data_IF_701417009507
#
_entry.id   IF_701417009507
#
_cell.length_a   1.000
_cell.length_b   1.000
_cell.length_c   1.000
_cell.angle_alpha   90.00
_cell.angle_beta   90.00
_cell.angle_gamma   90.00
#
_symmetry.space_group_name_H-M   'P 1'
#
loop_
_entity.id
_entity.type
_entity.pdbx_description
1 polymer ?
#
# COMPACT_ATOMS: atom_id res chain seq x y z
N UNK A 1 -32.32 -22.57 2.86
CA UNK A 1 -32.50 -23.03 4.17
C UNK A 1 -31.28 -23.49 5.22
N UNK A 2 -31.53 -23.10 5.92
CA UNK A 2 -30.09 -23.03 6.74
C UNK A 2 -30.32 -24.81 7.45
N UNK A 3 -29.02 -25.96 7.23
CA UNK A 3 -28.97 -26.93 7.64
C UNK A 3 -28.97 -26.85 9.07
N UNK A 4 -29.87 -27.92 9.80
CA UNK A 4 -29.79 -28.13 11.36
C UNK A 4 -29.18 -28.52 11.36
N UNK A 5 -27.83 -29.17 10.85
CA UNK A 5 -26.52 -29.26 11.57
C UNK A 5 -25.32 -28.34 11.66
N UNK A 6 -25.63 -27.53 11.00
CA UNK A 6 -24.31 -26.28 10.97
C UNK A 6 -24.44 -25.32 12.19
N UNK A 7 -24.04 -25.54 12.87
CA UNK A 7 -23.95 -24.83 14.40
C UNK A 7 -22.61 -24.36 14.97
N UNK A 8 -22.68 -23.33 15.11
CA UNK A 8 -21.40 -22.50 15.52
C UNK A 8 -21.71 -21.85 16.74
N UNK A 9 -20.73 -21.74 18.01
CA UNK A 9 -20.45 -20.47 18.87
C UNK A 9 -19.31 -19.91 18.17
N UNK A 10 -20.06 -18.27 18.85
CA UNK A 10 -19.13 -17.59 18.51
C UNK A 10 -18.90 -16.52 20.03
N UNK A 11 -17.73 -16.56 20.82
CA UNK A 11 -17.19 -15.76 21.57
C UNK A 11 -16.47 -14.63 21.04
N UNK A 12 -17.71 -13.04 21.06
CA UNK A 12 -16.52 -11.94 21.09
C UNK A 12 -16.90 -10.99 21.69
N UNK A 13 -16.36 -9.97 22.02
CA UNK A 13 -16.16 -8.26 22.51
C UNK A 13 -16.87 -7.89 22.05
N UNK A 14 -18.03 -7.62 22.93
CA UNK A 14 -19.19 -6.38 22.61
C UNK A 14 -19.03 -5.30 23.90
N UNK A 15 -18.30 -4.54 23.91
CA UNK A 15 -18.67 -3.35 25.24
C UNK A 15 -18.69 -2.13 24.76
N UNK A 16 -19.44 -1.19 25.33
CA UNK A 16 -20.35 -0.25 25.03
C UNK A 16 -19.11 0.91 24.51
N UNK A 17 -17.78 0.79 24.73
CA UNK A 17 -17.05 1.54 24.15
C UNK A 17 -15.76 1.18 22.48
N UNK A 18 -16.10 -0.40 22.98
CA UNK A 18 -15.03 -1.25 21.81
C UNK A 18 -15.88 -2.30 21.11
N UNK A 19 -15.48 -1.94 19.44
CA UNK A 19 -16.00 -2.98 18.65
C UNK A 19 -14.79 -3.55 18.30
N UNK A 20 -15.31 -5.06 18.30
CA UNK A 20 -14.23 -6.41 17.77
C UNK A 20 -14.04 -5.94 16.36
N UNK A 21 -13.05 -5.91 15.27
CA UNK A 21 -13.64 -6.03 14.45
C UNK A 21 -13.53 -7.26 13.56
N UNK A 22 -12.97 -8.39 14.33
CA UNK A 22 -12.34 -9.54 14.26
C UNK A 22 -13.78 -10.20 14.17
N UNK A 23 -14.19 -9.75 15.50
CA UNK A 23 -15.25 -10.21 16.22
C UNK A 23 -17.01 -10.54 15.38
N UNK A 24 -17.24 -9.21 14.39
CA UNK A 24 -17.94 -9.30 12.83
C UNK A 24 -17.41 -9.84 11.89
N UNK A 25 -16.28 -9.91 11.52
CA UNK A 25 -15.96 -10.55 10.50
C UNK A 25 -16.01 -12.16 10.68
N UNK A 26 -16.10 -13.01 11.60
CA UNK A 26 -16.01 -13.90 11.77
C UNK A 26 -17.32 -14.20 12.02
N UNK A 27 -18.67 -13.71 12.26
CA UNK A 27 -19.67 -13.92 12.70
C UNK A 27 -20.41 -13.29 11.24
N UNK A 28 -19.59 -12.65 10.26
CA UNK A 28 -20.04 -12.60 8.95
C UNK A 28 -19.63 -13.36 7.88
N UNK A 29 -18.47 -14.07 8.29
CA UNK A 29 -17.83 -15.44 7.59
C UNK A 29 -18.68 -16.64 8.13
N UNK A 30 -19.44 -16.90 8.99
CA UNK A 30 -20.00 -18.24 9.18
C UNK A 30 -21.43 -17.95 9.11
N UNK A 31 -22.35 -16.79 8.82
CA UNK A 31 -23.20 -16.40 8.45
C UNK A 31 -23.34 -16.98 7.05
N UNK A 32 -22.47 -16.10 5.96
CA UNK A 32 -21.83 -16.89 4.75
C UNK A 32 -22.30 -18.08 4.07
N UNK A 33 -21.47 -18.98 5.18
CA UNK A 33 -21.49 -20.16 4.85
C UNK A 33 -22.96 -21.39 5.90
N UNK A 34 -23.88 -20.37 5.86
CA UNK A 34 -24.89 -20.99 6.29
C UNK A 34 -24.98 -21.37 7.57
N UNK A 35 -24.51 -21.31 8.85
CA UNK A 35 -24.28 -21.45 10.27
C UNK A 35 -25.07 -20.46 10.76
N UNK A 36 -25.89 -21.35 11.74
CA UNK A 36 -26.32 -20.59 13.08
C UNK A 36 -25.61 -20.57 13.86
N UNK A 37 -25.26 -19.09 14.10
CA UNK A 37 -24.66 -18.78 15.54
C UNK A 37 -25.27 -18.41 16.60
N UNK A 38 -24.90 -18.97 17.76
CA UNK A 38 -24.63 -18.70 19.18
C UNK A 38 -23.74 -17.57 19.54
N UNK A 39 -24.29 -16.62 19.43
CA UNK A 39 -23.27 -15.18 19.73
C UNK A 39 -22.98 -14.94 21.14
N UNK A 40 -22.17 -15.29 21.59
CA UNK A 40 -21.94 -15.03 23.13
C UNK A 40 -20.93 -13.64 23.35
N UNK A 41 -21.71 -12.70 23.81
CA UNK A 41 -20.88 -11.67 23.97
C UNK A 41 -20.29 -11.89 25.50
N UNK A 42 -18.32 -11.20 25.15
CA UNK A 42 -17.82 -10.39 26.19
C UNK A 42 -17.53 -9.24 26.37
N UNK A 43 -18.79 -8.94 27.76
CA UNK A 43 -19.06 -7.32 27.51
C UNK A 43 -18.18 -6.31 28.41
N UNK A 44 -17.40 -7.04 29.31
CA UNK A 44 -16.40 -6.38 29.96
C UNK A 44 -14.80 -6.79 29.94
N UNK A 45 -14.26 -6.10 30.36
CA UNK A 45 -12.46 -7.01 30.04
C UNK A 45 -12.12 -7.90 31.24
N UNK A 46 -13.04 -7.81 32.47
CA UNK A 46 -12.36 -8.95 33.39
C UNK A 46 -13.33 -10.64 32.45
N UNK A 47 -14.43 -10.38 32.07
CA UNK A 47 -15.31 -11.45 31.19
C UNK A 47 -14.41 -11.29 30.10
N UNK A 48 -13.37 -10.99 29.44
CA UNK A 48 -13.00 -11.09 28.89
C UNK A 48 -11.26 -11.75 28.89
N UNK A 49 -10.71 -11.54 30.07
CA UNK A 49 -9.88 -12.15 30.59
C UNK A 49 -10.20 -13.24 30.65
N UNK A 50 -11.13 -13.65 32.09
CA UNK A 50 -11.09 -14.96 32.36
C UNK A 50 -11.94 -16.20 31.29
N UNK A 51 -12.20 -15.53 30.23
CA UNK A 51 -12.79 -16.25 28.78
C UNK A 51 -11.26 -17.28 28.16
N UNK A 52 -10.23 -16.36 27.53
CA UNK A 52 -8.96 -16.47 27.82
C UNK A 52 -8.28 -17.67 28.47
N UNK A 53 -8.32 -16.80 29.78
CA UNK A 53 -7.42 -17.71 30.58
C UNK A 53 -8.53 -19.27 31.07
N UNK A 54 -10.12 -19.50 31.20
CA UNK A 54 -10.61 -20.45 30.95
C UNK A 54 -10.20 -21.39 29.25
N UNK A 55 -10.06 -20.74 28.61
CA UNK A 55 -10.10 -21.82 27.20
C UNK A 55 -8.52 -21.70 26.55
N UNK A 56 -7.41 -21.35 27.59
CA UNK A 56 -6.16 -21.15 27.21
C UNK A 56 -5.68 -20.65 25.69
N UNK A 57 -6.15 -18.99 25.43
CA UNK A 57 -6.27 -18.51 24.32
C UNK A 57 -5.45 -17.29 24.44
N UNK A 58 -5.14 -16.30 23.84
CA UNK A 58 -4.33 -14.78 23.76
C UNK A 58 -4.81 -13.85 23.35
N UNK A 59 -6.30 -14.34 22.42
CA UNK A 59 -6.99 -13.51 21.47
C UNK A 59 -8.11 -13.93 21.51
N UNK A 60 -9.42 -12.58 21.57
CA UNK A 60 -10.89 -13.27 20.88
C UNK A 60 -11.10 -12.51 19.97
N UNK A 61 -11.92 -12.73 18.97
CA UNK A 61 -12.97 -13.87 18.98
C UNK A 61 -12.39 -15.23 18.86
N UNK A 62 -13.15 -15.68 19.26
CA UNK A 62 -13.16 -17.00 19.20
C UNK A 62 -14.36 -18.35 18.75
N UNK A 63 -13.97 -19.10 17.88
CA UNK A 63 -15.36 -19.59 17.38
C UNK A 63 -15.30 -21.11 17.21
N UNK A 64 -16.37 -22.03 17.54
CA UNK A 64 -16.83 -23.26 18.17
C UNK A 64 -17.86 -23.98 17.04
N UNK A 65 -17.49 -25.16 16.52
CA UNK A 65 -18.41 -25.87 15.40
C UNK A 65 -18.51 -27.26 16.18
N UNK A 66 -19.39 -27.61 16.14
CA UNK A 66 -19.71 -29.62 16.51
C UNK A 66 -18.91 -29.56 17.84
N UNK A 67 -18.95 -28.13 18.73
CA UNK A 67 -17.87 -28.81 20.01
C UNK A 67 -16.95 -28.36 19.87
N UNK A 68 -15.83 -28.62 18.88
CA UNK A 68 -14.60 -28.54 18.37
C UNK A 68 -14.39 -27.32 18.38
N UNK A 69 -13.37 -26.64 19.02
CA UNK A 69 -12.63 -25.66 18.84
C UNK A 69 -11.83 -25.07 17.75
N UNK A 70 -12.38 -24.04 16.64
CA UNK A 70 -11.71 -23.53 15.56
C UNK A 70 -10.74 -22.78 15.73
N UNK A 71 -10.90 -22.00 16.36
CA UNK A 71 -10.11 -20.51 17.29
C UNK A 71 -10.04 -19.25 16.52
N UNK A 72 -9.58 -18.21 16.56
CA UNK A 72 -9.90 -17.31 16.08
C UNK A 72 -10.28 -16.80 14.81
N UNK A 73 -10.00 -15.82 14.24
CA UNK A 73 -10.93 -15.25 12.68
C UNK A 73 -9.62 -15.85 11.95
N UNK A 74 -8.29 -16.17 11.94
CA UNK A 74 -7.59 -16.45 10.88
C UNK A 74 -8.01 -18.11 10.52
N UNK A 75 -8.23 -18.88 11.85
CA UNK A 75 -8.58 -20.40 11.87
C UNK A 75 -9.63 -20.56 11.61
N UNK A 76 -10.67 -19.70 11.56
CA UNK A 76 -12.25 -19.85 10.96
C UNK A 76 -11.93 -19.43 9.34
N UNK A 77 -11.21 -18.49 8.43
CA UNK A 77 -10.80 -18.27 7.74
C UNK A 77 -10.33 -19.79 7.02
N UNK A 78 -9.35 -20.22 8.15
CA UNK A 78 -8.75 -21.70 7.04
C UNK A 78 -10.04 -22.64 7.11
N UNK A 79 -10.50 -22.95 8.40
CA UNK A 79 -11.38 -23.95 8.17
C UNK A 79 -12.29 -24.10 7.02
N UNK A 80 -12.59 -22.68 6.71
CA UNK A 80 -13.27 -22.29 5.28
C UNK A 80 -12.40 -22.92 4.13
N UNK A 81 -11.61 -23.19 3.96
CA UNK A 81 -10.55 -23.45 3.05
C UNK A 81 -10.35 -22.03 2.64
N UNK A 82 -9.76 -21.03 3.39
CA UNK A 82 -9.53 -19.44 2.65
C UNK A 82 -8.27 -19.40 2.78
N UNK A 83 -7.83 -18.62 1.81
CA UNK A 83 -6.42 -18.10 2.51
C UNK A 83 -6.03 -17.23 3.65
N UNK A 84 -5.18 -17.27 4.76
CA UNK A 84 -5.22 -16.59 5.82
C UNK A 84 -4.02 -15.28 5.44
N UNK A 85 -4.36 -14.91 6.00
CA UNK A 85 -3.29 -13.55 5.83
C UNK A 85 -2.12 -14.09 6.21
N UNK A 86 -1.12 -14.27 5.32
CA UNK A 86 0.47 -14.25 5.54
C UNK A 86 0.73 -12.64 5.33
N UNK A 87 1.68 -12.32 6.52
CA UNK A 87 2.17 -10.82 6.48
C UNK A 87 3.84 -10.89 5.57
N UNK A 88 4.00 -11.75 4.89
CA UNK A 88 5.11 -12.24 3.99
C UNK A 88 4.50 -12.36 2.51
N UNK A 89 3.46 -12.67 2.46
CA UNK A 89 3.47 -12.51 1.28
C UNK A 89 2.85 -11.19 -0.18
N UNK A 90 3.67 -11.56 -1.01
CA UNK A 90 3.97 -10.37 -1.86
C UNK A 90 2.70 -9.52 -2.47
N UNK A 91 2.25 -8.06 -2.34
CA UNK A 91 1.39 -7.74 -2.95
C UNK A 91 1.57 -6.81 -3.79
N UNK A 92 1.05 -6.32 -4.93
CA UNK A 92 0.97 -5.67 -5.95
C UNK A 92 -0.29 -4.53 -5.93
N UNK A 93 -1.45 -5.17 -4.95
CA UNK A 93 -2.68 -4.52 -5.32
C UNK A 93 -2.88 -3.15 -5.22
N UNK A 94 -1.52 -2.44 -3.91
CA UNK A 94 -1.88 -1.05 -3.49
C UNK A 94 -1.01 -0.58 -5.05
N UNK A 95 -0.15 -1.03 -4.93
CA UNK A 95 0.67 0.30 -6.18
C UNK A 95 -0.48 -0.35 -7.56
N UNK A 96 -0.88 -1.54 -8.05
CA UNK A 96 -1.95 -0.88 -8.66
C UNK A 96 -3.49 -0.31 -8.70
N UNK A 97 -3.47 -0.11 -7.46
CA UNK A 97 -4.69 1.09 -7.07
C UNK A 97 -3.66 2.23 -7.39
N UNK A 98 -2.62 2.82 -7.42
CA UNK A 98 -2.30 4.14 -7.34
C UNK A 98 -1.70 4.58 -8.92
N UNK A 99 -1.71 3.22 -9.35
CA UNK A 99 -1.40 3.55 -11.12
C UNK A 99 -2.76 3.87 -11.73
N UNK A 100 -3.54 2.81 -11.34
CA UNK A 100 -4.61 3.03 -11.79
C UNK A 100 -5.84 3.88 -11.53
N UNK A 101 -5.49 4.69 -10.31
CA UNK A 101 -5.98 6.10 -10.09
C UNK A 101 -5.35 7.81 -10.98
N UNK A 102 -3.88 7.23 -10.74
CA UNK A 102 -3.13 8.16 -11.45
C UNK A 102 -3.71 8.60 -13.11
N UNK A 103 -4.06 7.21 -13.95
CA UNK A 103 -4.65 6.91 -14.78
C UNK A 103 -6.12 7.65 -15.41
N UNK A 104 -6.39 7.69 -15.00
CA UNK A 104 -7.83 7.78 -14.15
C UNK A 104 -8.08 9.30 -13.69
N UNK A 105 -7.14 9.68 -13.21
CA UNK A 105 -7.02 11.24 -13.11
C UNK A 105 -6.50 11.61 -13.79
N UNK A 106 -5.59 11.53 -14.86
CA UNK A 106 -4.93 12.08 -15.71
C UNK A 106 -5.84 11.90 -17.48
N UNK A 107 -7.03 11.01 -17.28
CA UNK A 107 -7.78 11.06 -18.36
C UNK A 107 -9.16 11.97 -17.86
N UNK A 108 -9.36 11.97 -16.69
CA UNK A 108 -10.31 12.98 -16.37
C UNK A 108 -9.89 14.34 -16.20
N UNK A 109 -9.02 14.68 -16.12
CA UNK A 109 -8.19 15.96 -16.41
C UNK A 109 -8.29 16.60 -18.00
N UNK A 110 -7.60 15.48 -18.94
CA UNK A 110 -7.74 16.10 -20.36
C UNK A 110 -9.30 15.76 -20.52
N UNK A 111 -9.86 15.48 -20.52
CA UNK A 111 -11.05 15.27 -20.98
C UNK A 111 -12.06 16.44 -20.39
N UNK A 112 -11.74 17.36 -18.83
CA UNK A 112 -12.32 17.92 -18.69
C UNK A 112 -12.06 19.24 -18.86
N UNK A 113 -10.32 19.59 -19.49
CA UNK A 113 -9.71 20.82 -20.14
C UNK A 113 -9.35 20.39 -21.52
N UNK A 114 -9.06 19.37 -22.02
CA UNK A 114 -9.31 19.64 -24.03
C UNK A 114 -10.18 18.86 -24.79
N UNK A 115 -11.23 18.25 -24.05
CA UNK A 115 -12.23 17.25 -24.05
C UNK A 115 -11.78 16.32 -25.73
N UNK A 116 -10.66 15.98 -25.55
CA UNK A 116 -10.01 14.61 -25.63
C UNK A 116 -9.06 13.95 -24.66
N UNK A 117 -9.42 12.29 -25.15
CA UNK A 117 -8.58 11.67 -23.93
C UNK A 117 -7.24 10.84 -24.46
N UNK A 118 -6.88 11.30 -26.31
CA UNK A 118 -5.94 10.86 -26.86
C UNK A 118 -5.14 12.46 -27.01
N UNK A 119 -4.49 12.10 -25.95
CA UNK A 119 -3.19 12.99 -26.59
C UNK A 119 -2.12 13.08 -25.59
N UNK A 120 -0.95 13.35 -26.21
CA UNK A 120 0.45 13.26 -25.63
C UNK A 120 0.27 14.15 -23.64
N UNK A 121 -0.15 15.05 -23.56
CA UNK A 121 -0.41 15.32 -22.35
C UNK A 121 -0.90 14.79 -21.14
N UNK A 122 -2.39 13.43 -21.38
CA UNK A 122 -2.69 12.65 -20.27
C UNK A 122 -1.29 11.39 -19.60
N UNK A 123 -0.60 11.58 -20.73
CA UNK A 123 0.50 10.45 -20.52
C UNK A 123 1.76 11.77 -19.48
N UNK A 124 1.95 12.80 -20.28
CA UNK A 124 2.47 13.65 -19.15
C UNK A 124 2.31 13.56 -18.13
N UNK A 125 0.33 13.71 -17.77
CA UNK A 125 0.08 13.50 -16.45
C UNK A 125 -0.32 12.30 -15.68
N UNK A 126 0.08 11.22 -16.40
CA UNK A 126 -0.50 10.30 -15.69
C UNK A 126 0.70 9.77 -15.14
N UNK A 127 2.48 10.26 -15.90
CA UNK A 127 3.66 9.75 -14.53
C UNK A 127 3.81 11.34 -13.56
N UNK A 128 3.80 12.26 -13.87
CA UNK A 128 3.64 13.02 -12.87
C UNK A 128 2.68 13.18 -11.56
N UNK A 129 1.23 12.73 -12.15
CA UNK A 129 0.44 12.81 -10.77
C UNK A 129 0.94 11.39 -9.99
N UNK A 130 1.55 10.29 -11.08
CA UNK A 130 1.56 8.99 -9.95
C UNK A 130 3.28 9.37 -9.37
N UNK A 131 4.10 10.29 -9.73
CA UNK A 131 4.81 11.24 -9.17
C UNK A 131 4.36 10.99 -7.52
N UNK A 132 3.71 12.49 -7.83
CA UNK A 132 2.63 12.53 -6.59
C UNK A 132 2.15 11.95 -5.39
N UNK A 133 1.57 10.86 -6.38
CA UNK A 133 0.54 9.84 -5.22
C UNK A 133 1.45 9.00 -4.69
N UNK A 134 2.67 8.46 -5.34
CA UNK A 134 4.01 8.17 -4.51
C UNK A 134 4.56 8.32 -3.51
N UNK A 135 4.73 9.60 -3.81
CA UNK A 135 5.46 10.46 -2.80
C UNK A 135 4.36 11.00 -1.76
N UNK A 136 3.52 11.30 -2.08
CA UNK A 136 2.60 11.49 -0.74
C UNK A 136 2.27 10.03 -0.03
N UNK A 137 2.47 8.94 -0.34
CA UNK A 137 2.38 7.88 0.52
C UNK A 137 3.89 8.18 1.63
N UNK A 138 4.70 7.93 0.69
CA UNK A 138 6.42 8.34 1.53
C UNK A 138 6.30 9.69 2.46
N UNK A 139 4.99 10.51 2.49
CA UNK A 139 5.13 12.02 2.96
C UNK A 139 4.54 11.19 4.25
N UNK A 140 3.17 10.33 4.08
CA UNK A 140 2.17 9.70 5.50
C UNK A 140 3.38 9.21 6.71
N UNK A 141 4.58 8.67 6.54
CA UNK A 141 5.57 8.11 6.99
C UNK A 141 6.73 8.38 7.00
N UNK A 142 7.22 9.67 7.35
CA UNK A 142 8.76 9.96 6.32
C UNK A 142 9.71 8.85 7.08
N UNK A 143 9.31 9.12 8.67
CA UNK A 143 10.23 8.02 9.72
C UNK A 143 10.63 6.68 8.71
N UNK A 144 8.96 6.08 8.95
CA UNK A 144 9.12 4.74 8.66
C UNK A 144 9.90 4.48 6.47
N UNK A 145 9.60 5.80 6.13
CA UNK A 145 10.10 5.54 4.59
C UNK A 145 11.61 5.95 4.63
N UNK A 146 12.26 6.64 5.46
CA UNK A 146 13.86 7.37 5.43
C UNK A 146 14.50 6.10 6.36
N UNK A 147 14.04 5.46 7.04
CA UNK A 147 14.60 4.06 7.40
C UNK A 147 14.46 2.88 6.43
N UNK A 148 13.34 3.15 5.54
CA UNK A 148 14.04 1.94 4.44
C UNK A 148 14.97 2.27 3.36
N UNK A 149 14.45 3.43 3.33
CA UNK A 149 15.14 3.98 2.03
C UNK A 149 16.60 3.89 2.22
N UNK A 150 17.09 4.39 3.15
CA UNK A 150 18.38 3.75 3.72
C UNK A 150 18.87 2.59 3.71
N UNK A 151 17.62 1.64 3.53
CA UNK A 151 18.28 0.35 3.19
C UNK A 151 18.91 -0.11 1.76
N UNK A 152 18.93 1.11 0.91
CA UNK A 152 19.16 0.31 -0.46
C UNK A 152 19.67 1.88 -1.17
N UNK A 153 19.09 3.25 -0.99
CA UNK A 153 19.73 4.61 -1.56
C UNK A 153 21.18 4.93 -1.11
N UNK A 154 21.72 4.66 -2.55
CA UNK A 154 23.36 5.30 -1.80
C UNK A 154 23.95 6.56 -1.48
N UNK A 155 22.62 7.58 -2.02
CA UNK A 155 23.29 8.54 -1.54
C UNK A 155 22.60 9.15 0.17
N UNK A 156 21.24 8.61 0.29
CA UNK A 156 20.35 8.40 1.37
C UNK A 156 21.57 7.71 2.58
N UNK A 157 22.12 7.38 1.85
CA UNK A 157 23.27 6.00 3.10
C UNK A 157 24.75 7.19 3.26
N UNK A 158 24.76 7.96 2.94
CA UNK A 158 26.22 8.97 2.59
C UNK A 158 25.37 9.72 3.38
N UNK A 159 23.93 10.45 3.41
CA UNK A 159 23.70 11.67 3.75
C UNK A 159 22.23 12.01 4.46
N UNK A 160 22.04 11.16 5.39
CA UNK A 160 20.68 11.19 5.83
C UNK A 160 19.71 12.33 6.08
N UNK A 161 19.72 13.55 5.87
CA UNK A 161 19.25 14.08 5.42
C UNK A 161 18.76 14.45 4.05
N UNK A 162 19.33 13.75 2.83
CA UNK A 162 18.39 13.67 2.11
C UNK A 162 17.68 12.57 2.29
N UNK A 163 17.25 11.68 2.95
CA UNK A 163 16.19 10.57 2.84
C UNK A 163 14.80 11.41 3.57
N UNK A 164 15.27 11.94 4.45
CA UNK A 164 13.78 13.49 4.66
C UNK A 164 13.41 14.17 3.88
N UNK A 165 14.61 14.25 2.78
CA UNK A 165 14.41 15.29 1.95
C UNK A 165 13.51 15.04 0.42
N UNK A 166 13.62 13.81 0.39
CA UNK A 166 13.19 12.76 -0.83
C UNK A 166 11.97 13.13 -1.32
N UNK A 167 11.04 12.27 -0.58
CA UNK A 167 9.55 12.04 -0.76
C UNK A 167 8.95 13.66 -0.77
N UNK A 168 9.75 14.69 -0.38
CA UNK A 168 9.29 16.24 -0.35
C UNK A 168 9.39 16.86 -1.88
N UNK A 169 11.05 16.73 -2.08
CA UNK A 169 11.33 16.92 -3.37
C UNK A 169 10.66 16.38 -4.51
N UNK A 170 10.51 14.81 -4.66
CA UNK A 170 9.86 14.03 -5.76
C UNK A 170 7.82 14.61 -5.56
N UNK A 171 7.83 14.93 -4.88
CA UNK A 171 6.17 15.38 -4.81
C UNK A 171 6.47 16.75 -4.95
N UNK A 172 7.06 17.56 -5.08
CA UNK A 172 7.43 18.88 -5.69
C UNK A 172 7.76 18.99 -7.01
N UNK A 173 8.76 18.17 -7.42
CA UNK A 173 9.08 17.91 -8.91
C UNK A 173 7.51 17.27 -9.62
N UNK A 174 6.94 16.09 -8.94
CA UNK A 174 5.59 15.69 -9.48
C UNK A 174 4.82 17.16 -9.79
N UNK A 175 4.18 18.17 -8.91
CA UNK A 175 3.39 18.85 -8.60
C UNK A 175 4.11 19.88 -10.44
N UNK A 176 5.25 20.01 -9.87
CA UNK A 176 5.72 21.64 -11.22
C UNK A 176 5.53 20.77 -12.55
N UNK A 177 5.98 19.56 -12.47
CA UNK A 177 6.15 18.56 -13.88
C UNK A 177 4.66 18.49 -14.68
N UNK A 178 3.43 18.34 -13.43
CA UNK A 178 1.78 18.35 -13.73
C UNK A 178 1.23 19.92 -14.18
N UNK A 179 1.79 20.73 -13.30
CA UNK A 179 1.63 22.47 -13.95
C UNK A 179 2.39 22.65 -15.06
N UNK A 180 3.17 21.96 -15.41
CA UNK A 180 4.10 22.93 -16.49
C UNK A 180 4.92 24.23 -16.32
N UNK A 181 5.11 24.28 -14.98
CA UNK A 181 5.57 25.91 -14.62
C UNK A 181 6.80 25.22 -13.89
N UNK A 182 7.85 26.31 -13.79
CA UNK A 182 9.31 26.25 -13.63
C UNK A 182 10.27 24.71 -13.59
N UNK A 183 10.24 24.44 -14.98
CA UNK A 183 10.95 23.39 -15.51
C UNK A 183 12.41 23.54 -15.08
N UNK A 184 12.95 24.61 -15.66
CA UNK A 184 14.07 24.88 -14.86
C UNK A 184 14.65 24.40 -13.03
N UNK A 185 13.53 23.92 -12.51
CA UNK A 185 13.76 23.06 -11.17
C UNK A 185 12.98 21.69 -11.18
N UNK A 186 11.88 21.88 -11.62
CA UNK A 186 11.39 20.09 -11.32
C UNK A 186 12.45 19.23 -12.97
N UNK A 187 13.08 20.27 -13.65
CA UNK A 187 13.92 18.56 -14.66
C UNK A 187 15.19 18.51 -13.99
N UNK A 188 15.81 19.46 -13.34
CA UNK A 188 17.09 19.10 -12.57
C UNK A 188 16.59 18.07 -11.44
N UNK A 189 15.47 18.45 -10.84
CA UNK A 189 15.42 17.56 -9.44
C UNK A 189 14.78 15.91 -10.11
N UNK A 190 14.16 16.00 -10.58
CA UNK A 190 13.60 14.90 -11.12
C UNK A 190 14.85 13.78 -11.75
N UNK A 191 15.46 14.36 -12.49
CA UNK A 191 16.72 13.84 -13.33
C UNK A 191 17.48 13.58 -11.81
N UNK A 192 18.63 14.45 -11.18
CA UNK A 192 19.51 14.13 -10.27
C UNK A 192 18.85 12.72 -9.21
N UNK A 193 17.60 13.07 -8.94
CA UNK A 193 16.70 12.29 -7.65
C UNK A 193 16.39 10.73 -7.92
N UNK A 194 15.80 11.26 -9.72
CA UNK A 194 15.76 9.78 -10.44
C UNK A 194 16.60 9.05 -10.96
N UNK A 195 17.77 9.16 -10.73
CA UNK A 195 19.05 9.14 -11.85
C UNK A 195 19.77 8.30 -10.22
N UNK A 196 20.04 9.00 -9.45
CA UNK A 196 20.47 8.25 -7.94
C UNK A 196 19.44 7.22 -7.19
N UNK A 197 18.01 7.20 -7.42
CA UNK A 197 17.43 6.06 -7.05
C UNK A 197 17.85 4.85 -8.43
N UNK A 198 17.27 5.24 -9.70
CA UNK A 198 17.55 4.30 -10.62
C UNK A 198 18.97 3.83 -9.98
N UNK A 199 20.06 4.04 -10.07
CA UNK A 199 21.05 3.21 -9.70
C UNK A 199 21.19 2.56 -8.26
N UNK A 200 20.60 2.90 -7.81
CA UNK A 200 21.02 2.39 -6.04
C UNK A 200 19.69 1.32 -5.99
N UNK A 201 18.62 1.43 -6.81
CA UNK A 201 17.91 0.15 -7.16
C UNK A 201 18.34 -1.14 -7.82
N UNK A 202 19.04 -0.78 -9.26
CA UNK A 202 19.86 -1.47 -9.77
C UNK A 202 20.68 -2.02 -9.27
N UNK A 203 21.41 -1.63 -8.38
CA UNK A 203 22.62 -1.93 -7.91
C UNK A 203 22.48 -2.96 -6.64
N UNK A 204 21.27 -2.65 -5.49
CA UNK A 204 20.53 -2.93 -4.61
C UNK A 204 19.93 -4.44 -5.15
N UNK A 205 19.44 -4.59 -6.03
CA UNK A 205 18.57 -5.65 -6.80
C UNK A 205 19.34 -6.98 -7.46
N UNK A 206 19.92 -5.75 -8.29
CA UNK A 206 20.16 -7.04 -9.45
C UNK A 206 21.81 -7.24 -9.64
N UNK A 207 22.42 -6.38 -8.87
CA UNK A 207 23.66 -6.80 -8.27
C UNK A 207 24.15 -7.21 -6.88
N UNK A 208 23.43 -6.75 -6.16
CA UNK A 208 23.76 -7.56 -4.79
C UNK A 208 22.29 -8.61 -4.18
N UNK A 209 21.29 -8.70 -5.33
CA UNK A 209 20.23 -9.92 -5.18
C UNK A 209 19.49 -9.88 -3.94
N UNK A 210 18.92 -8.11 -3.59
CA UNK A 210 18.43 -8.11 -2.23
C UNK A 210 17.26 -8.32 -2.23
N UNK A 211 16.35 -9.13 -1.54
CA UNK A 211 15.06 -8.79 -1.92
C UNK A 211 14.35 -8.08 -0.28
N UNK A 212 14.58 -6.88 -0.34
CA UNK A 212 13.98 -5.54 -0.12
C UNK A 212 12.00 -5.43 -0.32
N UNK A 213 11.51 -4.64 0.49
CA UNK A 213 10.17 -4.30 0.72
C UNK A 213 10.21 -3.25 -0.27
N UNK A 214 9.52 -2.39 -0.75
CA UNK A 214 8.76 -1.10 -1.58
C UNK A 214 8.61 0.21 -1.02
N UNK A 215 10.16 0.95 -0.32
CA UNK A 215 9.61 1.87 0.19
C UNK A 215 8.56 3.02 -0.28
N UNK A 216 8.36 2.72 -1.56
CA UNK A 216 7.70 3.86 -2.18
C UNK A 216 6.15 4.16 -1.75
N UNK A 217 5.08 2.60 -0.93
CA UNK A 217 4.41 2.55 -0.73
C UNK A 217 4.46 3.34 0.63
N UNK A 218 5.06 3.75 1.17
CA UNK A 218 5.19 4.20 2.54
C UNK A 218 5.66 2.99 3.87
N UNK A 219 5.94 2.23 3.26
CA UNK A 219 6.60 0.89 3.82
C UNK A 219 5.35 0.14 4.86
N UNK A 220 3.76 0.53 4.25
CA UNK A 220 2.53 0.07 4.78
C UNK A 220 2.45 -1.66 3.87
N UNK A 221 2.93 -1.67 2.78
CA UNK A 221 3.02 -3.03 1.79
C UNK A 221 4.52 -3.71 1.91
N UNK A 222 3.90 -5.10 1.77
CA UNK A 222 5.12 -6.17 1.07
C UNK A 222 5.04 -5.91 -0.62
N UNK A 223 4.97 -5.01 -1.24
CA UNK A 223 5.74 -4.64 -2.61
C UNK A 223 6.77 -5.11 -2.73
N UNK A 224 7.37 -5.69 -3.68
CA UNK A 224 8.83 -6.24 -4.60
C UNK A 224 9.29 -4.46 -4.61
N UNK A 225 10.46 -4.40 -4.03
CA UNK A 225 11.11 -3.04 -4.89
C UNK A 225 11.32 -2.96 -5.80
N UNK A 226 11.79 -4.33 -6.31
CA UNK A 226 12.74 -4.45 -7.12
C UNK A 226 12.55 -3.48 -9.07
N UNK A 227 11.04 -4.12 -9.52
CA UNK A 227 10.11 -3.60 -10.46
C UNK A 227 9.62 -2.60 -10.56
N UNK A 228 8.98 -2.18 -9.23
CA UNK A 228 7.64 -1.02 -9.18
C UNK A 228 9.10 0.22 -9.12
N UNK A 229 9.80 -0.10 -8.24
CA UNK A 229 10.70 1.00 -8.20
C UNK A 229 11.72 1.82 -8.87
N UNK A 230 12.18 0.72 -9.88
CA UNK A 230 13.25 0.76 -10.86
C UNK A 230 12.13 1.29 -11.86
N UNK A 231 11.70 1.20 -12.46
CA UNK A 231 10.28 1.68 -13.55
C UNK A 231 10.03 2.77 -12.80
N UNK A 232 9.35 3.57 -11.54
CA UNK A 232 9.41 4.97 -11.45
C UNK A 232 10.19 5.71 -11.60
N UNK A 233 11.55 5.22 -10.99
CA UNK A 233 12.80 6.09 -11.14
C UNK A 233 13.39 6.35 -12.45
N UNK A 234 12.67 5.06 -13.42
CA UNK A 234 13.06 5.25 -14.76
C UNK A 234 12.35 6.12 -15.99
N UNK A 235 10.94 6.48 -15.44
CA UNK A 235 9.71 7.38 -15.56
C UNK A 235 9.94 8.58 -15.27
N UNK A 236 10.10 9.28 -14.08
CA UNK A 236 10.49 10.14 -13.22
C UNK A 236 12.25 10.60 -14.67
N UNK A 237 13.12 10.04 -15.01
CA UNK A 237 13.91 10.45 -15.43
C UNK A 237 13.32 10.49 -16.90
N UNK A 238 12.48 9.79 -17.19
CA UNK A 238 11.95 9.64 -18.84
C UNK A 238 11.42 11.16 -19.13
N UNK A 239 10.57 11.40 -18.22
CA UNK A 239 9.86 12.40 -18.48
C UNK A 239 10.81 13.96 -17.84
N UNK A 240 11.75 14.07 -17.26
CA UNK A 240 12.32 14.92 -16.83
C UNK A 240 13.03 15.06 -18.58
N UNK A 241 14.08 14.30 -19.16
CA UNK A 241 14.25 14.30 -20.46
C UNK A 241 13.71 14.89 -21.63
N UNK A 242 12.29 14.26 -21.60
CA UNK A 242 10.83 14.43 -22.23
C UNK A 242 10.84 16.21 -22.44
N UNK A 243 10.41 16.57 -20.81
CA UNK A 243 10.19 17.88 -20.90
C UNK A 243 11.75 19.39 -21.01
N UNK A 244 12.65 18.78 -20.92
CA UNK A 244 13.85 18.80 -21.30
C UNK A 244 14.25 19.42 -22.85
N UNK A 245 13.88 18.11 -23.71
CA UNK A 245 13.50 18.46 -24.88
C UNK A 245 12.59 19.00 -25.84
N UNK A 246 11.32 19.56 -24.71
CA UNK A 246 10.18 19.82 -25.30
C UNK A 246 10.83 21.84 -25.49
N UNK A 247 11.18 21.85 -23.73
CA UNK A 247 11.92 23.24 -23.61
C UNK A 247 12.86 23.66 -25.00
N UNK A 248 13.40 22.79 -25.32
CA UNK A 248 14.70 22.50 -26.39
C UNK A 248 14.28 23.26 -27.55
N UNK A 249 13.39 22.16 -27.69
CA UNK A 249 12.77 22.09 -29.34
C UNK A 249 11.23 22.62 -29.04
N UNK A 250 10.94 23.63 -29.38
CA UNK A 250 9.56 23.92 -29.33
C UNK A 250 8.43 23.77 -30.34
N UNK A 251 9.16 22.80 -31.19
CA UNK A 251 8.40 22.35 -31.95
C UNK A 251 7.71 20.96 -31.79
N UNK A 252 8.03 20.22 -31.00
CA UNK A 252 7.49 19.07 -30.26
C UNK A 252 6.76 19.63 -28.90
#
# INVERSE_FOLDING_TARGET
MIDPNKSAVLYRMVMEKHVCPFGLKSMYLLEKHGYRIDDKWLETREETDAFKARHDVETTPQTFIGGQRIGGYDDLRQFFGHKVHDPDEKSYKPVIAIFATAATLALAASWASLGTLLAVLPLEWFVSISMMLLAMLKLQDVEKFSTMFLGYDLLARRWVPYAYAYPALEWVAGALMTAHVLPWISIPVALFIGSIGAASVYYAVYVQKRELKCACVGGSGNVPLGFVSLTENLLMIGMGLWMLAKAMLPWI
#
